data_IF_599788161588
#
_entry.id   IF_599788161588
#
_cell.length_a   1.000
_cell.length_b   1.000
_cell.length_c   1.000
_cell.angle_alpha   90.00
_cell.angle_beta   90.00
_cell.angle_gamma   90.00
#
_symmetry.space_group_name_H-M   'P 1'
#
loop_
_entity.id
_entity.type
_entity.pdbx_description
1 polymer ?
#
# COMPACT_ATOMS: atom_id res chain seq x y z
N UNK A 1 31.14 15.83 11.72
CA UNK A 1 30.57 15.13 11.19
C UNK A 1 29.87 14.11 11.54
N UNK A 2 30.31 13.89 13.33
CA UNK A 2 29.58 13.24 13.85
C UNK A 2 27.63 13.30 14.38
N UNK A 3 27.27 14.82 14.23
CA UNK A 3 26.74 15.09 14.59
C UNK A 3 25.57 14.71 14.12
N UNK A 4 25.96 14.47 12.59
CA UNK A 4 25.24 14.20 11.24
C UNK A 4 24.46 12.86 11.37
N UNK A 5 25.38 11.85 11.57
CA UNK A 5 24.65 10.31 11.37
C UNK A 5 23.81 9.98 12.75
N UNK A 6 24.07 10.38 14.07
CA UNK A 6 23.28 10.11 14.76
C UNK A 6 21.60 10.80 15.08
N UNK A 7 22.01 11.86 13.81
CA UNK A 7 20.50 12.58 13.05
C UNK A 7 19.91 11.68 12.57
N UNK A 8 20.43 10.86 11.90
CA UNK A 8 20.45 10.16 10.57
C UNK A 8 19.88 8.28 11.00
N UNK A 9 20.51 8.28 11.65
CA UNK A 9 20.20 7.17 13.00
C UNK A 9 18.46 7.27 13.19
N UNK A 10 18.48 8.30 13.87
CA UNK A 10 17.07 8.55 14.29
C UNK A 10 15.92 8.86 12.85
N UNK A 11 16.13 9.34 11.93
CA UNK A 11 15.28 9.24 11.08
C UNK A 11 15.07 7.98 10.65
N UNK A 12 16.20 7.14 10.23
CA UNK A 12 15.62 5.84 10.19
C UNK A 12 15.25 5.11 11.18
N UNK A 13 15.09 5.23 11.84
CA UNK A 13 14.31 4.25 12.81
C UNK A 13 13.00 4.73 13.03
N UNK A 14 12.33 6.00 12.61
CA UNK A 14 10.90 6.58 12.37
C UNK A 14 10.63 6.56 11.18
N UNK A 15 10.98 6.09 10.03
CA UNK A 15 11.55 5.65 8.62
C UNK A 15 10.86 4.25 8.57
N UNK A 16 11.46 3.45 9.39
CA UNK A 16 11.51 2.03 9.74
C UNK A 16 10.11 2.05 10.20
N UNK A 17 9.55 2.58 11.33
CA UNK A 17 8.33 2.57 11.71
C UNK A 17 7.63 2.70 11.11
N UNK A 18 7.40 3.52 10.32
CA UNK A 18 5.94 4.59 9.31
C UNK A 18 6.49 3.16 8.15
N UNK A 19 7.50 2.29 7.30
CA UNK A 19 7.12 1.48 6.77
C UNK A 19 6.49 0.32 7.27
N UNK A 20 6.42 -0.23 8.66
CA UNK A 20 5.98 -1.34 9.30
C UNK A 20 4.28 -0.92 9.32
N UNK A 21 4.24 0.59 10.00
CA UNK A 21 3.13 1.14 10.11
C UNK A 21 2.21 1.11 8.96
N UNK A 22 2.26 1.23 7.67
CA UNK A 22 1.86 1.46 6.26
C UNK A 22 1.17 -0.04 5.68
N UNK A 23 2.80 -0.88 6.26
CA UNK A 23 2.15 -2.39 5.47
C UNK A 23 1.19 -2.82 6.51
N UNK A 24 1.19 -2.86 7.78
CA UNK A 24 -0.07 -3.44 9.04
C UNK A 24 -1.53 -2.60 8.38
N UNK A 25 -1.56 -1.58 7.74
CA UNK A 25 -2.37 -0.72 7.31
C UNK A 25 -2.77 -1.25 5.61
N UNK A 26 -2.21 -2.04 5.27
CA UNK A 26 -2.35 -2.51 4.22
C UNK A 26 -2.23 -1.34 3.31
N UNK A 27 -1.36 -0.13 3.52
CA UNK A 27 -0.69 0.58 2.06
C UNK A 27 1.04 0.00 2.34
N UNK A 28 0.32 -1.12 1.27
CA UNK A 28 1.72 -1.63 0.74
C UNK A 28 2.64 -0.78 -0.17
N UNK A 29 1.94 -0.09 -1.18
CA UNK A 29 2.70 1.35 -2.13
C UNK A 29 3.52 1.79 -0.79
N UNK A 30 2.66 2.59 0.03
CA UNK A 30 3.51 3.61 0.91
C UNK A 30 4.55 2.98 1.57
N UNK A 31 4.52 1.77 2.10
CA UNK A 31 5.49 1.16 2.71
C UNK A 31 6.50 0.84 1.98
N UNK A 32 6.38 0.53 0.91
CA UNK A 32 7.73 -0.29 0.10
C UNK A 32 8.68 1.09 0.24
N UNK A 33 8.05 2.47 0.00
CA UNK A 33 8.59 3.63 -0.31
C UNK A 33 9.66 4.01 1.10
N UNK A 34 9.05 3.92 1.92
CA UNK A 34 9.75 3.89 3.34
C UNK A 34 11.15 3.29 3.51
N UNK A 35 10.72 1.47 3.19
CA UNK A 35 11.82 0.52 3.38
C UNK A 35 13.05 0.80 2.53
N UNK A 36 12.58 1.47 1.31
CA UNK A 36 13.73 1.66 0.23
C UNK A 36 14.71 2.85 0.75
N UNK A 37 14.12 3.87 1.12
CA UNK A 37 14.64 5.15 2.50
C UNK A 37 15.35 4.84 3.18
N UNK A 38 14.92 3.96 3.91
CA UNK A 38 15.08 3.36 5.02
C UNK A 38 16.93 2.91 4.29
N UNK A 39 16.91 1.54 3.86
CA UNK A 39 17.44 1.03 2.79
C UNK A 39 18.92 2.09 2.22
N UNK A 40 18.46 2.84 2.01
CA UNK A 40 19.52 4.03 1.53
C UNK A 40 20.04 4.97 2.77
N UNK A 41 19.78 5.33 3.89
CA UNK A 41 19.91 5.63 5.15
C UNK A 41 21.03 4.81 5.67
N UNK A 42 20.70 3.44 5.71
CA UNK A 42 21.77 2.16 6.39
C UNK A 42 22.83 2.36 5.19
N UNK A 43 22.61 2.37 4.10
CA UNK A 43 24.08 2.26 3.02
C UNK A 43 24.74 3.60 3.29
N UNK A 44 24.27 5.02 3.44
CA UNK A 44 25.04 5.75 3.97
C UNK A 44 25.98 5.91 4.96
N UNK A 45 24.99 5.00 6.14
CA UNK A 45 25.81 5.31 7.61
C UNK A 45 27.19 3.98 6.99
N UNK A 46 26.94 3.22 6.44
CA UNK A 46 27.88 1.94 6.14
C UNK A 46 29.16 2.88 5.18
N UNK A 47 28.74 3.68 4.49
CA UNK A 47 30.10 4.15 3.78
C UNK A 47 30.40 5.12 4.52
N UNK A 48 29.79 6.16 5.35
CA UNK A 48 30.23 6.94 6.47
C UNK A 48 31.21 6.10 7.30
N UNK A 49 31.51 5.15 6.98
CA UNK A 49 31.95 4.27 8.65
C UNK A 49 31.42 4.75 9.84
N UNK A 50 30.42 4.83 10.15
CA UNK A 50 29.51 5.14 11.17
C UNK A 50 29.66 3.97 12.18
N UNK A 51 29.97 4.17 13.41
CA UNK A 51 30.45 3.74 14.52
C UNK A 51 29.59 4.55 15.57
N UNK A 52 28.76 3.48 16.60
CA UNK A 52 27.99 3.99 17.75
C UNK A 52 28.57 3.11 18.89
N UNK A 53 29.47 3.54 19.56
CA UNK A 53 30.20 2.16 20.92
C UNK A 53 29.56 2.10 22.15
N UNK A 54 28.52 2.79 22.20
CA UNK A 54 27.62 2.62 23.34
C UNK A 54 26.48 2.20 23.21
N UNK A 55 25.94 2.05 22.04
CA UNK A 55 24.55 0.40 21.66
C UNK A 55 25.45 -0.49 20.71
N UNK A 56 26.96 -0.47 20.52
CA UNK A 56 27.79 -1.67 20.13
C UNK A 56 27.70 -1.65 18.22
N UNK A 57 26.80 -0.51 17.86
CA UNK A 57 26.84 -0.34 16.46
C UNK A 57 28.23 -0.65 15.51
N UNK A 58 28.43 -1.24 14.49
CA UNK A 58 29.39 -1.08 13.98
C UNK A 58 28.93 -1.62 12.36
N UNK A 59 29.94 -1.28 11.30
CA UNK A 59 29.71 -1.71 9.91
C UNK A 59 28.60 -3.28 10.10
N UNK A 60 29.21 -4.29 10.79
CA UNK A 60 28.60 -5.88 10.46
C UNK A 60 27.22 -5.71 10.56
N UNK A 61 27.04 -5.19 11.86
CA UNK A 61 25.33 -4.70 12.64
C UNK A 61 24.96 -4.12 11.42
N UNK A 62 25.25 -2.77 11.23
CA UNK A 62 24.52 -2.00 10.09
C UNK A 62 24.19 -3.04 9.36
N UNK A 63 24.98 -4.02 8.29
CA UNK A 63 24.70 -4.74 7.18
C UNK A 63 23.83 -5.85 7.80
N UNK A 64 24.16 -6.70 8.59
CA UNK A 64 23.10 -7.25 9.36
C UNK A 64 21.26 -6.47 9.42
N UNK A 65 21.47 -5.75 9.74
CA UNK A 65 20.12 -4.94 9.83
C UNK A 65 19.55 -4.40 8.44
N UNK A 66 20.66 -4.22 7.73
CA UNK A 66 19.97 -3.91 6.26
C UNK A 66 19.37 -5.12 5.61
N UNK A 67 20.06 -6.49 5.56
CA UNK A 67 19.30 -7.84 5.61
C UNK A 67 17.67 -7.67 5.88
N UNK A 68 17.71 -7.95 7.32
CA UNK A 68 16.66 -7.92 7.99
C UNK A 68 15.70 -7.45 7.22
N UNK A 69 15.83 -5.83 6.88
CA UNK A 69 15.18 -4.95 6.44
C UNK A 69 14.83 -5.02 4.82
N UNK A 70 15.73 -5.44 4.44
CA UNK A 70 15.59 -6.59 2.37
C UNK A 70 14.43 -7.73 2.71
N UNK A 71 14.37 -8.22 4.01
CA UNK A 71 13.81 -9.85 3.99
C UNK A 71 11.94 -8.93 4.33
N UNK A 72 12.21 -8.00 5.25
CA UNK A 72 10.85 -7.38 5.16
C UNK A 72 10.16 -6.97 4.33
N UNK A 73 11.11 -6.02 3.64
CA UNK A 73 10.62 -5.56 2.30
C UNK A 73 10.02 -7.10 1.18
N UNK A 74 11.10 -7.73 0.96
CA UNK A 74 10.15 -8.90 -0.05
C UNK A 74 8.97 -9.52 0.36
N UNK A 75 8.62 -9.70 1.66
CA UNK A 75 7.20 -9.95 2.13
C UNK A 75 5.96 -8.78 2.05
N UNK A 76 6.74 -7.83 2.37
CA UNK A 76 5.88 -6.75 1.66
C UNK A 76 5.60 -6.82 -0.18
N UNK A 77 6.74 -6.73 -0.65
CA UNK A 77 6.08 -7.26 -2.29
C UNK A 77 5.64 -8.33 -2.40
N UNK A 78 5.78 -9.42 -1.66
CA UNK A 78 4.83 -10.70 -2.02
C UNK A 78 3.37 -10.89 -1.67
N UNK A 79 3.30 -9.77 -0.45
CA UNK A 79 1.69 -9.60 -0.17
C UNK A 79 0.75 -9.11 -0.77
N UNK A 80 1.81 -8.08 -1.59
CA UNK A 80 1.22 -7.02 -2.85
C UNK A 80 1.02 -7.42 -4.12
N UNK A 81 1.86 -8.54 -4.36
CA UNK A 81 2.17 -9.29 -5.81
C UNK A 81 0.95 -10.16 -5.51
N UNK A 82 0.25 -10.65 -4.34
CA UNK A 82 -0.92 -11.78 -4.17
C UNK A 82 -2.22 -10.96 -4.61
N UNK A 83 -1.95 -9.94 -3.92
CA UNK A 83 -3.34 -8.89 -3.88
C UNK A 83 -3.52 -8.42 -5.40
N UNK A 84 -2.71 -8.50 -6.24
CA UNK A 84 -2.98 -7.56 -7.12
C UNK A 84 -3.57 -9.05 -8.46
N UNK A 85 -2.54 -10.18 -8.19
CA UNK A 85 -3.33 -11.11 -8.85
C UNK A 85 -4.93 -11.20 -8.31
N UNK A 86 -5.05 -11.53 -7.10
CA UNK A 86 -6.96 -11.17 -6.83
C UNK A 86 -7.58 -10.35 -7.41
N UNK A 87 -7.08 -9.03 -7.64
CA UNK A 87 -7.41 -7.95 -8.30
C UNK A 87 -8.15 -7.97 -9.84
N UNK A 88 -6.54 -9.01 -10.37
CA UNK A 88 -6.79 -9.40 -11.82
C UNK A 88 -7.61 -10.28 -12.31
N UNK A 89 -7.54 -11.50 -10.90
CA UNK A 89 -8.41 -12.54 -11.57
C UNK A 89 -10.05 -11.83 -11.56
N UNK A 90 -10.30 -11.91 -10.43
CA UNK A 90 -11.91 -11.15 -10.80
C UNK A 90 -12.58 -10.65 -11.89
N UNK A 91 -13.06 -11.39 -12.83
CA UNK A 91 -13.53 -10.77 -14.57
C UNK A 91 -14.35 -9.82 -13.38
N UNK A 92 -14.21 -8.41 -13.89
CA UNK A 92 -15.56 -7.23 -13.50
C UNK A 92 -16.46 -7.59 -13.35
N UNK A 93 -17.39 -8.07 -12.35
CA UNK A 93 -18.80 -8.01 -12.00
C UNK A 93 -19.23 -6.71 -12.26
N UNK A 94 -19.24 -5.82 -13.05
CA UNK A 94 -19.66 -4.87 -13.69
C UNK A 94 -21.24 -5.19 -13.95
N UNK A 95 -21.82 -4.61 -12.43
CA UNK A 95 -23.59 -5.28 -12.92
C UNK A 95 -23.67 -4.55 -14.38
N UNK A 96 -24.46 -5.42 -15.19
CA UNK A 96 -25.36 -5.27 -16.39
C UNK A 96 -25.81 -3.67 -16.35
N UNK A 97 -24.87 -2.72 -17.31
CA UNK A 97 -25.04 -1.51 -17.76
C UNK A 97 -26.64 -1.80 -18.58
N UNK A 98 -27.63 -1.77 -17.64
CA UNK A 98 -28.88 -2.01 -18.57
C UNK A 98 -30.14 -2.21 -16.95
N UNK A 99 -30.03 -1.75 -16.48
CA UNK A 99 -31.51 -1.32 -15.44
C UNK A 99 -31.11 0.00 -15.11
N UNK A 100 -31.11 0.92 -16.60
CA UNK A 100 -31.57 2.14 -16.00
C UNK A 100 -33.08 2.72 -17.08
N UNK A 101 -33.58 2.06 -17.63
CA UNK A 101 -34.75 2.07 -18.90
C UNK A 101 -36.30 1.84 -18.96
N UNK A 102 -36.44 0.66 -17.13
CA UNK A 102 -38.33 0.71 -17.69
C UNK A 102 -38.39 0.87 -16.19
N UNK A 103 -38.85 2.27 -16.14
CA UNK A 103 -39.57 2.27 -14.55
C UNK A 103 -40.38 3.65 -15.13
N UNK A 104 -40.42 4.39 -15.70
CA UNK A 104 -41.13 5.32 -16.68
C UNK A 104 -42.47 5.35 -17.77
N UNK A 105 -42.43 4.05 -18.77
CA UNK A 105 -43.43 3.78 -19.43
C UNK A 105 -44.81 3.00 -18.86
N UNK A 106 -44.80 2.48 -18.06
CA UNK A 106 -45.85 1.30 -17.41
C UNK A 106 -46.83 2.05 -16.91
N UNK A 107 -46.85 3.14 -15.96
CA UNK A 107 -47.89 3.76 -15.27
C UNK A 107 -48.72 4.65 -15.84
N UNK A 108 -48.62 5.19 -17.62
CA UNK A 108 -49.35 5.74 -18.24
C UNK A 108 -50.51 5.07 -18.94
N UNK A 109 -49.74 4.22 -19.26
CA UNK A 109 -50.88 3.32 -20.28
C UNK A 109 -52.08 2.13 -19.44
N UNK A 110 -51.72 2.31 -18.04
CA UNK A 110 -52.30 1.58 -16.73
C UNK A 110 -53.64 2.33 -16.34
N UNK A 111 -53.69 3.83 -16.67
CA UNK A 111 -54.86 4.95 -16.41
C UNK A 111 -55.86 5.14 -17.22
N UNK A 112 -55.53 4.39 -18.69
CA UNK A 112 -57.17 4.84 -19.84
C UNK A 112 -57.19 3.11 -19.32
N UNK A 113 -58.53 3.24 -18.76
CA UNK A 113 -59.92 2.02 -18.75
C UNK A 113 -60.53 2.62 -19.99
N UNK A 114 -60.56 1.08 -20.20
CA UNK A 114 -61.31 0.76 -21.48
C UNK A 114 -62.18 1.98 -22.16
N UNK A 115 -62.54 2.38 -23.64
CA UNK A 115 -63.36 3.65 -23.88
C UNK A 115 -64.55 2.69 -24.47
N UNK A 116 -65.79 2.67 -23.44
CA UNK A 116 -67.17 2.02 -24.55
C UNK A 116 -67.83 2.58 -25.15
N UNK A 117 -67.87 2.38 -26.31
CA UNK A 117 -68.35 2.42 -27.55
C UNK A 117 -69.79 2.22 -27.39
N UNK A 118 -70.62 3.23 -26.86
CA UNK A 118 -72.11 3.17 -27.28
C UNK A 118 -72.12 3.51 -28.26
N UNK A 119 -73.03 2.50 -29.41
CA UNK A 119 -73.65 3.01 -30.55
C UNK A 119 -74.62 3.74 -30.30
#
# INVERSE_FOLDING_TARGET
MSNSNHELMKEMVDHLKEARRSSIMGNYDGSMVFYEGVLLEIQQLIQNNYEEPKFKINKQKLIEYRKMIEAELDKVKEIQSSLNVFKNSVPSQQPPSGYGHYANGMYNQAMMGPVKHYG
#
